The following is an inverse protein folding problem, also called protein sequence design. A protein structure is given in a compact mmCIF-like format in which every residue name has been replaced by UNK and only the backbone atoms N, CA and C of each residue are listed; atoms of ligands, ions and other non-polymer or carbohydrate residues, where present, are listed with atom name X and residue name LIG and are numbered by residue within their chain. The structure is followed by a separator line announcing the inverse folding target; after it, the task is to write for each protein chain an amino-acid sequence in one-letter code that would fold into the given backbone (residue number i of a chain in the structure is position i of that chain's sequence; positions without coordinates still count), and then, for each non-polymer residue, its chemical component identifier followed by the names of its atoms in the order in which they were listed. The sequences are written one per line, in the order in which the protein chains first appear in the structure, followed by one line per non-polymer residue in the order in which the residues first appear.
data_IF_784770379076
#
_entry.id   IF_784770379076
#
_cell.length_a   1.000
_cell.length_b   1.000
_cell.length_c   1.000
_cell.angle_alpha   90.00
_cell.angle_beta   90.00
_cell.angle_gamma   90.00
#
_symmetry.space_group_name_H-M   'P 1'
#
loop_
_entity.id
_entity.type
_entity.pdbx_description
1 polymer ?
#
# COMPACT_ATOMS: atom_id res chain seq x y z
N UNK A 1 13.82 -10.51 -6.54
CA UNK A 1 14.37 -10.15 -7.70
C UNK A 1 13.87 -10.10 -9.24
N UNK A 2 13.48 -9.03 -9.68
CA UNK A 2 12.84 -9.36 -11.14
C UNK A 2 13.26 -10.55 -12.32
N UNK A 3 12.28 -10.80 -12.78
CA UNK A 3 13.07 -11.84 -13.73
C UNK A 3 13.36 -11.02 -14.60
N UNK A 4 14.28 -11.71 -15.66
CA UNK A 4 14.75 -11.13 -17.13
C UNK A 4 13.15 -11.05 -17.98
N UNK A 5 13.53 -9.78 -18.77
CA UNK A 5 12.38 -9.37 -19.87
C UNK A 5 12.12 -10.46 -20.86
N UNK A 6 12.97 -11.29 -20.96
CA UNK A 6 13.13 -12.27 -22.14
C UNK A 6 11.86 -13.53 -21.10
N UNK A 7 11.71 -13.94 -19.94
CA UNK A 7 11.17 -14.77 -19.23
C UNK A 7 9.51 -14.52 -19.46
N UNK A 8 9.68 -13.05 -19.07
CA UNK A 8 7.95 -12.75 -19.90
C UNK A 8 7.20 -13.12 -20.72
N UNK A 9 8.12 -13.73 -21.86
CA UNK A 9 7.69 -13.99 -23.48
C UNK A 9 6.89 -15.33 -22.70
N UNK A 10 7.04 -15.83 -21.94
CA UNK A 10 6.51 -17.40 -21.56
C UNK A 10 5.68 -17.10 -20.80
N UNK A 11 4.99 -16.38 -19.79
CA UNK A 11 3.89 -15.96 -19.18
C UNK A 11 2.83 -15.61 -20.29
N UNK A 12 1.62 -16.51 -19.83
CA UNK A 12 0.19 -16.75 -20.39
C UNK A 12 -0.34 -15.43 -20.90
N UNK A 13 -0.75 -14.48 -22.17
CA UNK A 13 -0.38 -13.18 -22.21
C UNK A 13 -1.48 -12.91 -21.52
N UNK A 14 -3.01 -13.38 -21.17
CA UNK A 14 -4.31 -13.06 -20.00
C UNK A 14 -3.20 -12.53 -18.84
N UNK A 15 -2.05 -13.47 -17.95
CA UNK A 15 -1.63 -12.67 -17.05
C UNK A 15 -0.28 -11.60 -17.57
N UNK A 16 -0.19 -11.31 -18.36
CA UNK A 16 1.01 -10.04 -18.61
C UNK A 16 -0.35 -9.17 -18.75
N UNK A 17 -1.02 -9.28 -19.60
CA UNK A 17 -2.08 -8.22 -19.70
C UNK A 17 -2.72 -7.41 -18.14
N UNK A 18 -2.85 -8.09 -17.31
CA UNK A 18 -3.27 -8.31 -15.96
C UNK A 18 -2.31 -7.26 -14.99
N UNK A 19 -1.26 -7.97 -14.97
CA UNK A 19 -0.09 -7.58 -14.53
C UNK A 19 0.69 -5.97 -15.22
N UNK A 20 0.33 -5.82 -16.54
CA UNK A 20 0.62 -4.58 -16.97
C UNK A 20 -0.76 -3.64 -16.67
N UNK A 21 -2.01 -3.78 -16.47
CA UNK A 21 -3.00 -2.83 -16.19
C UNK A 21 -2.88 -2.13 -14.97
N UNK A 22 -1.83 -2.70 -13.94
CA UNK A 22 -1.97 -2.15 -12.33
C UNK A 22 -0.42 -1.74 -12.54
N UNK A 23 0.21 -1.72 -13.13
CA UNK A 23 1.57 -1.06 -13.17
C UNK A 23 2.25 0.07 -12.96
N UNK A 24 2.32 0.65 -12.05
CA UNK A 24 3.04 2.11 -11.71
C UNK A 24 4.52 2.28 -11.88
N UNK A 25 4.68 3.05 -12.92
CA UNK A 25 5.65 3.45 -13.61
C UNK A 25 7.15 3.07 -12.86
N UNK A 26 6.92 3.81 -11.74
CA UNK A 26 7.81 4.19 -10.62
C UNK A 26 8.15 3.18 -9.43
N UNK A 27 6.82 2.69 -9.38
CA UNK A 27 6.44 1.58 -8.16
C UNK A 27 6.37 0.41 -8.61
N UNK A 28 5.90 0.16 -9.94
CA UNK A 28 5.46 -1.00 -10.26
C UNK A 28 3.97 -1.89 -9.60
N UNK A 29 3.86 -2.86 -9.24
CA UNK A 29 2.87 -3.09 -8.72
C UNK A 29 2.59 -3.27 -7.19
N UNK A 30 3.04 -2.26 -6.47
CA UNK A 30 3.15 -2.32 -5.33
C UNK A 30 1.15 -1.92 -5.08
N UNK A 31 1.02 -2.43 -3.99
CA UNK A 31 -0.33 -1.92 -3.28
C UNK A 31 -0.53 -2.64 -2.45
N UNK A 32 -1.41 -2.53 -1.46
CA UNK A 32 -1.81 -2.93 0.01
C UNK A 32 -3.27 -3.31 -0.10
N UNK A 33 -3.36 -4.54 0.37
CA UNK A 33 -4.98 -4.70 0.83
C UNK A 33 -5.52 -5.54 2.12
N UNK A 34 -6.41 -4.83 2.57
CA UNK A 34 -6.35 -4.48 3.92
C UNK A 34 -7.76 -5.24 4.20
N UNK A 35 -8.03 -6.57 5.14
CA UNK A 35 -9.19 -7.33 4.87
C UNK A 35 -9.97 -7.59 6.74
N UNK A 36 -11.09 -7.11 7.25
CA UNK A 36 -11.75 -6.43 8.35
C UNK A 36 -12.67 -7.49 8.08
N UNK A 37 -12.81 -8.27 8.77
CA UNK A 37 -13.96 -9.16 9.34
C UNK A 37 -14.88 -8.76 10.85
N UNK A 38 -15.98 -8.45 11.02
CA UNK A 38 -16.62 -8.27 11.77
C UNK A 38 -18.21 -7.97 11.82
N UNK A 39 -19.05 -8.64 13.05
CA UNK A 39 -20.84 -8.43 12.77
C UNK A 39 -20.76 -6.87 12.98
N UNK A 40 -21.88 -6.09 11.94
CA UNK A 40 -21.94 -4.64 12.27
C UNK A 40 -20.95 -3.78 11.69
N UNK A 41 -19.96 -4.21 11.02
CA UNK A 41 -18.99 -3.32 10.74
C UNK A 41 -19.10 -1.93 10.16
N UNK A 42 -18.83 -1.10 10.58
CA UNK A 42 -18.83 0.35 10.49
C UNK A 42 -17.71 0.40 8.91
N UNK A 43 -18.67 0.35 7.85
CA UNK A 43 -17.80 0.30 6.22
C UNK A 43 -17.64 1.27 6.27
N UNK A 44 -18.71 2.80 6.07
CA UNK A 44 -17.96 4.12 5.62
C UNK A 44 -17.20 4.36 6.69
N UNK A 45 -17.23 4.60 8.02
CA UNK A 45 -16.35 4.89 9.13
C UNK A 45 -14.85 4.04 8.86
N UNK A 46 -14.59 3.11 8.47
CA UNK A 46 -13.47 2.71 8.36
C UNK A 46 -12.92 2.85 7.15
N UNK A 47 -13.61 3.30 5.78
CA UNK A 47 -13.19 4.06 4.82
C UNK A 47 -12.68 5.51 4.62
N UNK A 48 -13.33 6.85 6.05
CA UNK A 48 -12.71 7.72 6.16
C UNK A 48 -11.98 7.32 7.02
N UNK A 49 -12.02 6.70 7.67
CA UNK A 49 -10.80 6.93 8.71
C UNK A 49 -9.66 6.42 7.80
N UNK A 50 -9.40 5.14 6.61
CA UNK A 50 -8.31 5.17 6.22
C UNK A 50 -7.85 5.97 5.07
N UNK A 51 -8.75 6.86 4.91
CA UNK A 51 -8.48 7.82 3.61
C UNK A 51 -7.81 8.82 4.23
N UNK A 52 -8.15 9.35 5.28
CA UNK A 52 -7.49 10.17 6.63
C UNK A 52 -5.84 9.52 6.58
N UNK A 53 -5.69 8.34 6.74
CA UNK A 53 -3.76 7.63 7.06
C UNK A 53 -3.34 8.02 5.70
N UNK A 54 -3.94 8.20 4.30
CA UNK A 54 -2.72 8.09 3.06
C UNK A 54 -2.40 9.69 3.01
N UNK A 55 -0.99 9.57 2.75
CA UNK A 55 -0.05 10.49 2.80
C UNK A 55 -0.57 11.38 1.68
N UNK A 56 -0.84 13.07 2.12
CA UNK A 56 -0.82 14.42 1.45
C UNK A 56 0.19 14.32 0.20
N UNK A 57 -0.23 14.80 -0.87
CA UNK A 57 1.05 15.10 -2.03
C UNK A 57 1.99 15.77 -1.62
N UNK A 58 1.94 16.63 -0.55
CA UNK A 58 3.04 17.04 0.08
C UNK A 58 3.87 16.28 1.02
N UNK A 59 3.41 15.38 1.75
CA UNK A 59 4.32 14.46 2.12
C UNK A 59 4.79 13.49 1.51
N UNK A 60 4.01 12.91 0.69
CA UNK A 60 3.99 11.94 -0.08
C UNK A 60 5.92 12.44 -1.32
N UNK A 61 5.83 13.96 -1.81
CA UNK A 61 7.10 14.41 -2.23
C UNK A 61 8.07 14.37 -1.45
N UNK A 62 7.75 14.79 -0.02
CA UNK A 62 8.91 14.71 1.02
C UNK A 62 9.78 13.50 0.93
N UNK A 63 9.40 12.33 0.75
CA UNK A 63 9.76 11.28 0.51
C UNK A 63 10.58 10.26 1.56
N UNK A 64 11.02 9.35 1.60
CA UNK A 64 11.48 8.37 2.68
C UNK A 64 12.00 9.11 4.08
N UNK A 65 13.07 9.98 3.42
CA UNK A 65 13.84 10.60 4.80
C UNK A 65 12.72 11.33 5.93
N UNK A 66 11.77 12.09 5.14
CA UNK A 66 10.99 12.79 5.46
C UNK A 66 10.00 12.35 6.49
N UNK A 67 9.68 10.46 5.64
CA UNK A 67 8.46 10.40 6.24
C UNK A 67 8.77 9.46 7.59
N UNK A 68 9.69 9.12 7.48
CA UNK A 68 10.77 8.58 9.15
C UNK A 68 10.70 9.69 10.21
N UNK A 69 10.29 10.98 10.08
CA UNK A 69 10.46 12.33 11.26
C UNK A 69 9.03 12.18 11.37
N UNK A 70 8.00 12.04 10.66
CA UNK A 70 6.63 12.04 11.08
C UNK A 70 6.33 11.02 12.14
N UNK A 71 5.14 11.71 12.86
CA UNK A 71 4.98 10.88 14.12
C UNK A 71 4.43 9.50 14.20
N UNK A 72 5.04 8.65 15.18
CA UNK A 72 4.80 7.03 15.37
C UNK A 72 3.44 7.25 15.38
N UNK A 73 2.27 7.05 14.91
CA UNK A 73 0.97 7.12 15.00
C UNK A 73 0.45 5.76 16.21
N UNK A 74 1.32 4.90 16.06
CA UNK A 74 0.99 3.30 17.39
C UNK A 74 1.69 3.25 17.91
N UNK A 75 2.87 4.04 18.13
CA UNK A 75 4.41 3.94 19.46
C UNK A 75 3.52 3.81 20.62
N UNK A 76 2.33 4.65 21.20
CA UNK A 76 1.30 4.31 22.55
C UNK A 76 1.11 3.49 22.38
N UNK A 77 0.31 2.76 20.90
CA UNK A 77 -0.63 1.53 21.25
C UNK A 77 0.61 0.27 21.52
N UNK A 78 1.90 0.43 21.06
CA UNK A 78 2.84 -0.59 20.76
C UNK A 78 3.62 -0.80 21.92
N UNK A 79 3.50 0.19 22.71
CA UNK A 79 4.21 0.26 24.42
C UNK A 79 3.11 -0.97 25.17
N UNK A 80 4.70 -1.76 25.91
CA UNK A 80 4.13 -3.11 26.61
C UNK A 80 2.99 -2.73 27.89
N UNK A 81 2.22 -3.17 27.99
CA UNK A 81 0.98 -2.62 28.92
C UNK A 81 2.47 -3.96 29.90
N UNK A 82 2.15 -2.69 31.28
CA UNK A 82 3.11 -2.67 32.73
C UNK A 82 2.68 -3.27 33.51
#
# INVERSE_FOLDING_TARGET
ASLPDAAWELVPPVRRAAAALDWHPEHGDRGQHLVFTAPGLDVDGLRELLDSCVLTDAEYAGGPDAWRRLPAAFDELLDPVS
#
